data_IF_816505017989
#
_entry.id   IF_816505017989
#
_cell.length_a   1.000
_cell.length_b   1.000
_cell.length_c   1.000
_cell.angle_alpha   90.00
_cell.angle_beta   90.00
_cell.angle_gamma   90.00
#
_symmetry.space_group_name_H-M   'P 1'
#
loop_
_entity.id
_entity.type
_entity.pdbx_description
1 polymer ?
#
# COMPACT_ATOMS: atom_id res chain seq x y z
N UNK A 1 -3.62 15.45 -9.03
CA UNK A 1 -2.85 14.15 -8.16
C UNK A 1 -2.24 14.49 -8.11
N UNK A 2 -1.74 14.30 -6.49
CA UNK A 2 -0.51 14.41 -5.93
C UNK A 2 -0.07 13.59 -4.46
N UNK A 3 1.24 13.05 -4.56
CA UNK A 3 2.06 12.27 -3.52
C UNK A 3 1.59 13.66 -2.07
N UNK A 4 1.26 12.36 -1.16
CA UNK A 4 1.50 13.42 0.66
C UNK A 4 1.22 11.76 1.22
N UNK A 5 1.52 12.04 2.91
CA UNK A 5 1.36 10.84 3.96
C UNK A 5 0.21 10.34 3.59
N UNK A 6 0.37 9.04 4.12
CA UNK A 6 -0.92 8.37 4.55
C UNK A 6 -1.39 8.66 5.96
N UNK A 7 -2.83 8.74 6.30
CA UNK A 7 -3.29 9.01 7.23
C UNK A 7 -4.14 7.21 7.87
N UNK A 8 -4.84 7.47 9.05
CA UNK A 8 -5.76 6.41 9.49
C UNK A 8 -6.86 6.70 8.93
N UNK A 9 -7.41 7.41 8.30
CA UNK A 9 -8.35 7.55 7.49
C UNK A 9 -7.87 6.46 6.11
N UNK A 10 -6.95 6.85 5.56
CA UNK A 10 -6.72 5.80 3.90
C UNK A 10 -6.56 4.52 4.66
N UNK A 11 -6.55 3.63 6.13
CA UNK A 11 -6.13 2.24 5.92
C UNK A 11 -7.44 1.57 5.64
N UNK A 12 -8.24 1.32 5.17
CA UNK A 12 -9.38 0.76 4.71
C UNK A 12 -9.08 0.99 3.06
N UNK A 13 -8.97 1.92 2.36
CA UNK A 13 -8.60 1.80 1.07
C UNK A 13 -7.04 0.95 0.81
N UNK A 14 -5.73 1.57 1.83
CA UNK A 14 -4.76 0.97 1.49
C UNK A 14 -4.45 -0.65 1.59
N UNK A 15 -6.04 -0.97 2.59
CA UNK A 15 -5.91 -2.80 3.07
C UNK A 15 -6.85 -3.12 1.86
N UNK A 16 -7.38 -2.38 0.89
CA UNK A 16 -8.34 -3.16 -0.10
C UNK A 16 -7.52 -3.20 -1.21
N UNK A 17 -6.00 -2.03 -1.77
CA UNK A 17 -5.23 -2.06 -2.65
C UNK A 17 -4.45 -3.54 -2.53
N UNK A 18 -3.83 -3.32 -1.12
CA UNK A 18 -2.98 -4.90 -0.96
C UNK A 18 -3.85 -5.84 -1.31
N UNK A 19 -4.90 -6.19 -0.46
CA UNK A 19 -5.56 -7.32 -1.02
C UNK A 19 -5.53 -7.36 -2.18
N UNK A 20 -6.18 -6.78 -3.06
CA UNK A 20 -6.83 -7.09 -4.34
C UNK A 20 -5.12 -7.14 -5.39
N UNK A 21 -4.36 -6.62 -4.68
CA UNK A 21 -2.73 -7.01 -5.19
C UNK A 21 -2.42 -7.94 -5.37
N UNK A 22 -2.45 -8.80 -4.24
CA UNK A 22 -2.03 -10.10 -4.17
C UNK A 22 -2.81 -11.18 -4.38
N UNK A 23 -4.52 -10.96 -4.50
CA UNK A 23 -5.34 -11.78 -4.87
C UNK A 23 -5.08 -11.98 -6.46
N UNK A 24 -4.05 -11.13 -7.14
CA UNK A 24 -4.04 -11.05 -8.27
C UNK A 24 -3.65 -12.38 -8.51
N UNK A 25 -2.34 -12.48 -8.02
CA UNK A 25 -0.66 -13.78 -8.16
C UNK A 25 -2.17 -15.35 -8.06
N UNK A 26 -3.08 -15.63 -8.20
CA UNK A 26 -3.74 -17.03 -8.48
C UNK A 26 -3.34 -17.76 -6.83
N UNK A 27 -3.83 -17.52 -6.11
CA UNK A 27 -3.01 -17.83 -4.59
C UNK A 27 -4.37 -18.55 -4.22
N UNK A 28 -3.92 -19.77 -3.77
CA UNK A 28 -4.90 -20.35 -3.31
C UNK A 28 -6.26 -19.64 -2.43
N UNK A 29 -7.75 -19.68 -2.39
CA UNK A 29 -8.66 -18.97 -1.39
C UNK A 29 -8.09 -18.95 -0.13
N UNK A 30 -7.69 -20.11 0.37
CA UNK A 30 -7.10 -20.50 1.73
C UNK A 30 -5.87 -19.61 2.20
N UNK A 31 -5.00 -19.34 1.28
CA UNK A 31 -3.55 -18.20 1.55
C UNK A 31 -4.89 -16.96 1.43
N UNK A 32 -5.44 -16.63 0.66
CA UNK A 32 -6.08 -15.43 0.72
C UNK A 32 -7.27 -15.19 2.13
N UNK A 33 -7.43 -15.80 3.12
CA UNK A 33 -7.95 -16.10 3.97
C UNK A 33 -7.17 -15.86 5.24
N UNK A 34 -5.92 -16.30 5.12
CA UNK A 34 -5.10 -16.18 6.51
C UNK A 34 -4.66 -14.63 6.10
N UNK A 35 -4.13 -13.85 5.06
CA UNK A 35 -3.70 -13.17 4.49
C UNK A 35 -3.91 -11.80 4.99
N UNK A 36 -5.27 -11.68 4.76
CA UNK A 36 -5.97 -10.14 5.49
C UNK A 36 -5.56 -10.60 7.02
N UNK A 37 -5.40 -11.18 7.85
CA UNK A 37 -5.26 -11.20 9.24
C UNK A 37 -4.04 -11.02 9.83
N UNK A 38 -3.02 -11.42 8.79
CA UNK A 38 -1.42 -11.38 9.37
C UNK A 38 -1.00 -10.32 8.83
N UNK A 39 -1.75 -9.47 7.17
CA UNK A 39 -1.00 -8.61 6.76
C UNK A 39 -1.32 -7.11 6.44
N UNK A 40 -3.00 -6.66 6.92
CA UNK A 40 -3.63 -6.19 6.82
C UNK A 40 -2.56 -4.77 8.12
N UNK A 41 -2.72 -3.37 7.18
CA UNK A 41 -2.29 -2.60 7.78
C UNK A 41 -3.19 -1.96 9.28
N UNK A 42 -2.78 -1.97 10.71
CA UNK A 42 -3.37 -1.17 11.74
C UNK A 42 -2.80 0.23 11.56
N UNK A 43 -3.36 0.75 12.78
CA UNK A 43 -2.98 2.45 13.00
C UNK A 43 -1.40 2.35 13.80
N UNK A 44 -1.29 1.51 14.29
CA UNK A 44 0.43 1.45 14.91
C UNK A 44 0.98 1.11 14.04
N UNK A 45 0.94 0.51 12.99
CA UNK A 45 1.87 0.12 11.55
C UNK A 45 2.12 1.68 11.05
N UNK A 46 0.83 1.94 10.59
CA UNK A 46 0.77 3.31 9.99
C UNK A 46 1.81 4.42 10.86
N UNK A 47 1.52 4.66 11.79
CA UNK A 47 2.34 4.95 13.11
C UNK A 47 3.72 5.03 12.97
N UNK A 48 4.65 4.13 12.95
CA UNK A 48 5.79 3.63 12.92
C UNK A 48 6.17 3.33 11.22
N UNK A 49 5.50 3.64 10.18
CA UNK A 49 6.21 3.62 9.02
C UNK A 49 6.03 5.02 8.51
N UNK A 50 7.07 5.28 7.50
CA UNK A 50 6.14 6.36 6.60
C UNK A 50 5.43 5.82 5.61
N UNK A 51 4.19 5.76 5.38
CA UNK A 51 3.49 5.62 4.33
C UNK A 51 2.87 6.84 3.70
N UNK A 52 3.63 6.69 1.68
CA UNK A 52 3.13 7.56 0.80
C UNK A 52 2.20 7.06 0.07
N UNK A 53 1.40 8.04 -0.24
CA UNK A 53 0.11 7.61 -1.24
C UNK A 53 -0.16 8.46 -1.77
N UNK A 54 -0.54 8.12 -3.56
CA UNK A 54 -0.57 8.90 -4.40
C UNK A 54 -2.36 8.51 -4.50
N UNK A 55 -2.25 9.98 -5.26
CA UNK A 55 -3.79 10.02 -4.92
C UNK A 55 -4.31 10.79 -6.28
N UNK A 56 -5.67 10.53 -6.85
CA UNK A 56 -6.01 11.38 -7.84
C UNK A 56 -8.03 11.63 -7.92
N UNK A 57 -8.31 12.77 -7.54
CA UNK A 57 -9.80 12.94 -7.19
C UNK A 57 -10.56 11.99 -6.05
N UNK A 58 -9.76 12.46 -4.86
CA UNK A 58 -9.85 11.64 -3.67
C UNK A 58 -9.94 9.98 -3.94
N UNK A 59 -9.10 9.19 -4.61
CA UNK A 59 -9.11 8.27 -5.37
C UNK A 59 -7.34 7.56 -4.88
N UNK A 60 -7.35 7.09 -3.77
CA UNK A 60 -5.82 6.11 -3.72
C UNK A 60 -5.57 4.97 -5.23
N UNK A 61 -4.74 5.95 -5.68
CA UNK A 61 -3.98 4.95 -7.14
C UNK A 61 -2.87 4.09 -6.25
N UNK A 62 -3.10 4.38 -5.34
CA UNK A 62 -1.03 3.36 -4.76
C UNK A 62 -0.35 3.64 -4.01
N UNK A 63 0.05 3.09 -2.94
CA UNK A 63 1.21 3.10 -1.74
C UNK A 63 2.45 2.53 -1.86
N UNK A 64 3.29 3.27 -0.85
CA UNK A 64 4.33 2.70 -0.23
C UNK A 64 4.53 2.23 1.05
N UNK A 65 5.18 1.69 2.01
CA UNK A 65 5.31 1.54 3.25
C UNK A 65 6.89 1.67 3.66
N UNK A 66 7.51 2.37 3.75
CA UNK A 66 9.14 2.12 4.42
C UNK A 66 8.81 2.05 5.86
N UNK A 67 9.73 0.71 6.66
CA UNK A 67 9.69 0.29 8.19
C UNK A 67 11.27 1.02 8.48
N UNK A 68 11.19 1.45 9.35
CA UNK A 68 12.49 2.23 10.13
C UNK A 68 13.55 0.88 10.27
N UNK A 69 14.45 1.27 10.11
CA UNK A 69 15.49 0.21 10.32
C UNK A 69 16.97 0.82 10.76
N UNK A 70 17.42 1.44 12.13
CA UNK A 70 18.02 2.04 12.16
C UNK A 70 18.38 3.27 11.81
N UNK A 71 19.74 3.67 11.06
CA UNK A 71 20.25 4.40 9.95
C UNK A 71 19.54 4.23 8.78
N UNK A 72 18.94 3.43 8.67
CA UNK A 72 18.04 3.31 7.30
C UNK A 72 16.26 2.85 7.10
N UNK A 73 15.96 2.48 5.68
CA UNK A 73 14.84 1.95 5.62
C UNK A 73 14.47 1.03 4.53
N UNK A 74 13.79 0.08 5.31
CA UNK A 74 13.53 -1.16 4.68
C UNK A 74 12.21 -0.64 3.39
N UNK A 75 11.66 -1.05 2.47
CA UNK A 75 10.33 -1.32 1.83
C UNK A 75 9.51 -2.08 1.77
N UNK A 76 8.43 -2.30 2.47
CA UNK A 76 7.54 -3.58 3.00
C UNK A 76 6.95 -3.81 1.77
N UNK A 77 6.19 -2.48 1.66
CA UNK A 77 4.97 -2.31 0.97
C UNK A 77 5.19 -1.32 -0.07
N UNK A 78 4.80 -2.07 -1.74
CA UNK A 78 4.91 -0.98 -2.78
C UNK A 78 4.21 -1.86 -3.76
N UNK A 79 2.69 -1.11 -3.55
CA UNK A 79 1.28 -1.26 -4.35
C UNK A 79 0.74 -0.02 -5.36
N UNK A 80 0.56 -0.56 -6.70
CA UNK A 80 -0.01 0.24 -7.31
C UNK A 80 -1.46 -0.72 -7.71
N UNK A 81 -2.74 0.05 -7.78
CA UNK A 81 -3.91 -0.49 -8.27
C UNK A 81 -3.68 -0.97 -9.45
N UNK A 82 -4.35 -1.90 -9.48
CA UNK A 82 -4.26 -3.05 -11.21
C UNK A 82 -4.46 -2.42 -12.63
N UNK A 83 -5.63 -1.38 -12.24
CA UNK A 83 -5.90 -0.72 -13.60
C UNK A 83 -5.10 0.26 -13.98
N UNK A 84 -4.39 0.35 -13.13
CA UNK A 84 -3.00 1.64 -12.85
C UNK A 84 -2.20 1.40 -13.04
N UNK A 85 -1.52 0.21 -13.65
CA UNK A 85 -0.01 -0.02 -13.47
C UNK A 85 -0.11 0.29 -15.18
N UNK A 86 1.71 0.42 -15.36
CA UNK A 86 1.80 0.62 -16.80
C UNK A 86 2.04 2.70 -16.92
N UNK A 87 1.54 3.03 -16.19
CA UNK A 87 0.67 4.32 -16.26
C UNK A 87 2.37 5.41 -15.71
N UNK A 88 2.71 4.87 -15.10
CA UNK A 88 3.91 5.98 -14.35
C UNK A 88 4.01 6.17 -13.23
N UNK A 89 2.46 5.93 -12.79
CA UNK A 89 2.54 6.00 -11.21
C UNK A 89 3.07 5.67 -10.04
N UNK A 90 3.98 4.36 -10.34
CA UNK A 90 4.94 3.88 -9.36
C UNK A 90 6.11 4.94 -9.39
N UNK A 91 6.63 5.28 -10.53
CA UNK A 91 7.45 5.98 -10.36
C UNK A 91 7.39 7.62 -9.72
N UNK A 92 6.18 7.75 -9.96
CA UNK A 92 5.90 9.14 -9.53
C UNK A 92 5.51 9.03 -7.89
N UNK A 93 5.59 8.11 -7.68
CA UNK A 93 4.96 7.70 -6.03
C UNK A 93 6.12 8.01 -5.52
N UNK A 94 7.32 7.08 -5.90
CA UNK A 94 8.84 7.21 -5.80
C UNK A 94 9.55 8.14 -4.84
N UNK A 95 9.08 9.61 -5.94
CA UNK A 95 9.53 10.51 -6.14
C UNK A 95 9.19 11.45 -4.86
#
# INVERSE_FOLDING_TARGET
MFVRQASVKDLQMLNQILYHSEAYWNHYERYMAGFISLFQMNETDLNISIGRIIEKGGTIIGFFRIEPKGNSGELDYFYIRRDCIGKGFGRRLWQ
#
